data_IF_404021023309
#
_entry.id   IF_404021023309
#
_cell.length_a   1.000
_cell.length_b   1.000
_cell.length_c   1.000
_cell.angle_alpha   90.00
_cell.angle_beta   90.00
_cell.angle_gamma   90.00
#
_symmetry.space_group_name_H-M   'P 1'
#
loop_
_entity.id
_entity.type
_entity.pdbx_description
1 polymer ?
#
# COMPACT_ATOMS: atom_id res chain seq x y z
N UNK A 1 -24.71 57.50 -51.49
CA UNK A 1 -24.36 56.21 -50.77
C UNK A 1 -22.83 56.30 -50.95
N UNK A 2 -22.34 55.82 -49.35
CA UNK A 2 -20.68 55.37 -48.88
C UNK A 2 -21.02 55.16 -47.51
N UNK A 3 -21.03 53.91 -47.12
CA UNK A 3 -21.17 53.35 -45.95
C UNK A 3 -19.96 53.21 -45.49
N UNK A 4 -19.24 53.43 -44.15
CA UNK A 4 -17.66 53.32 -43.92
C UNK A 4 -17.78 52.99 -42.43
N UNK A 5 -17.86 51.00 -42.55
CA UNK A 5 -17.63 50.35 -41.74
C UNK A 5 -16.58 50.31 -41.02
N UNK A 6 -16.27 50.58 -39.75
CA UNK A 6 -15.25 50.48 -39.05
C UNK A 6 -15.44 49.50 -37.66
N UNK A 7 -13.94 48.64 -38.20
CA UNK A 7 -13.80 47.43 -37.85
C UNK A 7 -13.36 47.61 -36.11
N UNK A 8 -13.39 47.95 -35.13
CA UNK A 8 -12.75 48.44 -33.63
C UNK A 8 -12.36 46.69 -33.46
N UNK A 9 -11.15 46.32 -34.00
CA UNK A 9 -9.92 44.82 -33.76
C UNK A 9 -9.48 44.74 -32.39
N UNK A 10 -10.39 44.44 -31.22
CA UNK A 10 -10.22 44.27 -29.53
C UNK A 10 -8.69 43.51 -29.84
N UNK A 11 -7.51 43.66 -29.86
CA UNK A 11 -6.60 42.65 -29.49
C UNK A 11 -6.41 42.70 -27.84
N UNK A 12 -6.79 41.42 -27.39
CA UNK A 12 -6.89 40.88 -26.10
C UNK A 12 -5.40 39.91 -26.10
N UNK A 13 -4.55 40.91 -25.90
CA UNK A 13 -3.54 39.85 -25.65
C UNK A 13 -3.14 39.02 -24.28
N UNK A 14 -3.65 37.44 -24.74
CA UNK A 14 -3.36 36.67 -23.64
C UNK A 14 -1.75 36.65 -23.75
N UNK A 15 -1.41 36.80 -22.71
CA UNK A 15 -0.34 36.32 -22.69
C UNK A 15 -0.19 34.88 -22.11
N UNK A 16 0.10 33.96 -22.74
CA UNK A 16 0.32 32.17 -22.47
C UNK A 16 1.60 32.41 -21.28
N UNK A 17 1.34 32.50 -20.46
CA UNK A 17 2.92 32.00 -19.30
C UNK A 17 3.08 31.19 -20.12
N UNK A 18 4.44 30.85 -20.61
CA UNK A 18 4.65 29.34 -20.94
C UNK A 18 5.97 29.36 -19.88
N UNK A 19 5.01 28.22 -19.33
CA UNK A 19 5.45 26.96 -18.03
C UNK A 19 6.56 26.47 -18.45
N UNK A 20 7.93 27.05 -18.02
CA UNK A 20 8.86 26.17 -18.21
C UNK A 20 8.88 24.18 -18.09
N UNK A 21 8.74 23.54 -18.89
CA UNK A 21 8.35 22.32 -19.28
C UNK A 21 8.93 21.14 -19.71
N UNK A 22 9.28 20.23 -18.59
CA UNK A 22 10.85 18.91 -19.17
C UNK A 22 10.54 18.05 -20.32
N UNK A 23 11.81 17.93 -20.90
CA UNK A 23 11.57 17.49 -22.64
C UNK A 23 11.50 18.89 -23.59
N UNK A 24 12.42 19.47 -23.97
CA UNK A 24 12.49 20.47 -24.77
C UNK A 24 11.36 20.70 -25.77
N UNK A 25 10.11 21.47 -25.50
CA UNK A 25 9.24 21.76 -26.38
C UNK A 25 8.45 20.62 -26.31
N UNK A 26 8.11 19.75 -25.03
CA UNK A 26 7.15 18.95 -24.75
C UNK A 26 6.00 19.25 -24.12
N UNK A 27 4.81 18.95 -23.56
CA UNK A 27 3.71 19.19 -23.14
C UNK A 27 3.33 18.43 -21.80
N UNK A 28 2.86 19.54 -20.98
CA UNK A 28 3.00 18.98 -19.71
C UNK A 28 2.15 17.71 -19.39
N UNK A 29 2.58 17.46 -18.67
CA UNK A 29 2.67 16.00 -18.09
C UNK A 29 2.48 15.35 -16.73
N UNK A 30 1.62 16.97 -16.00
CA UNK A 30 1.77 16.29 -14.44
C UNK A 30 0.62 15.10 -14.17
N UNK A 31 1.07 14.34 -13.19
CA UNK A 31 -0.22 13.07 -13.22
C UNK A 31 -0.09 11.91 -13.99
N UNK A 32 1.01 11.96 -15.22
CA UNK A 32 1.14 10.70 -15.70
C UNK A 32 1.53 9.59 -14.98
N UNK A 33 0.60 8.47 -15.10
CA UNK A 33 0.93 7.27 -13.83
C UNK A 33 1.71 6.50 -14.06
N UNK A 34 2.90 6.49 -14.67
CA UNK A 34 3.97 5.87 -15.07
C UNK A 34 5.08 6.74 -14.89
N UNK A 35 5.71 8.21 -14.96
CA UNK A 35 6.34 9.23 -14.70
C UNK A 35 7.06 9.11 -13.11
N UNK A 36 8.20 8.88 -13.13
CA UNK A 36 8.82 8.89 -11.86
C UNK A 36 9.83 9.28 -11.86
N UNK A 37 10.23 10.58 -10.99
CA UNK A 37 11.59 10.97 -10.60
C UNK A 37 12.17 9.85 -9.77
N UNK A 38 13.69 9.77 -10.43
CA UNK A 38 14.47 8.70 -10.11
C UNK A 38 16.14 9.67 -9.78
N UNK A 39 16.61 10.13 -8.27
CA UNK A 39 17.40 10.98 -7.85
C UNK A 39 17.36 12.41 -8.73
N UNK A 40 18.41 12.85 -9.43
CA UNK A 40 18.53 13.64 -10.68
C UNK A 40 17.72 13.69 -11.46
N UNK A 41 17.09 12.67 -11.73
CA UNK A 41 16.77 12.12 -13.65
C UNK A 41 15.09 11.29 -13.62
N UNK A 42 14.59 10.93 -14.65
CA UNK A 42 13.86 10.33 -14.67
C UNK A 42 13.51 8.80 -14.62
N UNK A 43 12.74 7.93 -14.48
CA UNK A 43 11.85 6.47 -14.52
C UNK A 43 11.03 6.63 -14.70
N UNK A 44 10.64 5.07 -14.89
CA UNK A 44 9.16 4.73 -15.35
C UNK A 44 8.33 3.06 -14.74
N UNK A 45 7.89 3.82 -13.88
CA UNK A 45 6.80 2.71 -13.59
C UNK A 45 6.33 1.68 -13.89
N UNK A 46 7.08 0.83 -14.35
CA UNK A 46 6.50 -0.62 -15.20
C UNK A 46 5.29 -1.54 -14.40
N UNK A 47 5.44 -1.65 -13.13
CA UNK A 47 4.53 -2.63 -11.95
C UNK A 47 4.71 -1.68 -10.97
N UNK A 48 3.73 -2.46 -9.97
CA UNK A 48 3.34 -1.70 -8.91
C UNK A 48 4.56 -1.56 -7.96
N UNK A 49 5.94 -2.27 -7.78
CA UNK A 49 7.08 -2.70 -7.69
C UNK A 49 8.39 -2.25 -8.54
N UNK A 50 8.16 -2.19 -9.88
CA UNK A 50 9.07 -2.18 -10.73
C UNK A 50 9.70 -1.00 -11.46
N UNK A 51 10.80 -0.10 -11.03
CA UNK A 51 10.45 1.12 -12.00
C UNK A 51 12.11 1.06 -12.93
N UNK A 52 11.61 1.31 -14.24
CA UNK A 52 12.65 1.36 -15.43
C UNK A 52 13.58 2.34 -15.15
N UNK A 53 14.86 2.47 -15.52
CA UNK A 53 15.70 3.64 -15.71
C UNK A 53 17.04 3.53 -16.24
N UNK A 54 18.38 4.35 -16.31
CA UNK A 54 19.61 3.88 -16.95
C UNK A 54 20.48 3.28 -15.80
N UNK A 55 21.48 2.53 -16.08
CA UNK A 55 22.58 2.99 -15.17
C UNK A 55 23.56 4.22 -14.84
N UNK A 56 23.83 4.76 -15.59
CA UNK A 56 24.72 6.23 -15.13
C UNK A 56 23.28 7.02 -14.36
N UNK A 57 22.13 6.92 -14.21
CA UNK A 57 21.64 7.31 -13.04
C UNK A 57 21.75 7.02 -12.11
N UNK A 58 21.90 5.91 -11.96
CA UNK A 58 21.80 4.08 -10.74
C UNK A 58 22.92 5.22 -9.90
N UNK A 59 24.10 5.38 -10.71
CA UNK A 59 26.04 5.75 -10.46
C UNK A 59 25.74 7.75 -10.61
N UNK A 60 24.87 8.05 -10.53
CA UNK A 60 24.52 10.22 -10.39
C UNK A 60 23.96 10.10 -8.68
N UNK A 61 22.94 8.88 -8.89
CA UNK A 61 22.14 8.96 -7.88
C UNK A 61 22.82 8.24 -6.85
N UNK A 62 24.42 8.21 -6.47
CA UNK A 62 25.14 7.54 -5.30
C UNK A 62 25.52 6.13 -5.44
N UNK A 63 24.90 5.48 -6.66
CA UNK A 63 25.17 4.12 -7.06
C UNK A 63 24.01 3.41 -6.03
N UNK A 64 24.19 1.72 -6.30
CA UNK A 64 24.02 0.88 -5.97
C UNK A 64 23.37 0.52 -4.54
N UNK A 65 24.79 0.60 -3.54
CA UNK A 65 24.76 0.45 -1.98
C UNK A 65 23.93 1.44 -1.65
N UNK A 66 24.23 2.87 -2.00
CA UNK A 66 23.09 3.74 -1.40
C UNK A 66 21.84 3.87 -1.27
N UNK A 67 21.42 3.85 -3.09
CA UNK A 67 20.17 3.48 -3.07
C UNK A 67 19.47 2.59 -2.42
N UNK A 68 20.00 1.43 -2.47
CA UNK A 68 19.09 0.30 -1.65
C UNK A 68 19.81 0.65 0.02
N UNK A 69 20.03 1.58 0.46
CA UNK A 69 20.47 1.72 1.88
C UNK A 69 19.11 2.47 2.22
N UNK A 70 18.93 3.58 1.26
CA UNK A 70 18.46 5.04 1.29
C UNK A 70 17.58 5.50 0.65
N UNK A 71 17.87 4.99 -0.78
CA UNK A 71 17.17 5.30 -1.89
C UNK A 71 15.48 4.85 -1.78
N UNK A 72 14.84 6.31 -2.11
CA UNK A 72 13.43 6.29 -2.14
C UNK A 72 12.40 6.96 -4.06
N UNK A 73 12.03 6.33 -3.57
CA UNK A 73 10.64 6.67 -4.73
C UNK A 73 10.00 7.11 -4.40
N UNK A 74 8.94 8.34 -5.35
CA UNK A 74 7.81 8.56 -4.68
C UNK A 74 6.74 8.42 -5.98
N UNK A 75 5.58 8.82 -6.05
CA UNK A 75 4.07 8.26 -6.27
C UNK A 75 4.52 9.24 -7.95
N UNK A 76 4.08 8.47 -9.54
CA UNK A 76 4.18 8.94 -10.37
C UNK A 76 3.44 9.91 -10.68
N UNK A 77 3.98 11.23 -11.44
CA UNK A 77 3.24 12.40 -12.20
C UNK A 77 3.93 13.07 -11.77
N UNK A 78 4.24 13.71 -10.25
CA UNK A 78 4.29 14.34 -9.17
C UNK A 78 5.56 15.50 -9.23
N UNK A 79 4.81 17.10 -9.35
CA UNK A 79 5.97 18.03 -9.36
C UNK A 79 6.73 18.51 -8.18
N UNK A 80 6.27 18.30 -7.05
CA UNK A 80 7.17 18.35 -6.23
C UNK A 80 7.16 17.07 -5.05
N UNK A 81 8.32 17.38 -4.57
CA UNK A 81 8.51 15.68 -3.66
C UNK A 81 8.15 16.26 -2.10
N UNK A 82 7.88 17.04 -2.02
CA UNK A 82 8.26 17.74 -0.40
C UNK A 82 6.43 17.13 0.06
N UNK A 83 6.51 16.49 0.92
CA UNK A 83 5.11 15.88 1.56
C UNK A 83 4.78 14.59 1.20
N UNK A 84 5.54 14.47 -0.24
CA UNK A 84 5.09 12.94 -0.93
C UNK A 84 5.49 11.85 -0.03
N UNK A 85 4.35 10.92 -0.15
CA UNK A 85 4.49 9.34 0.29
C UNK A 85 6.31 8.86 -0.14
N UNK A 86 7.21 8.58 0.28
CA UNK A 86 8.32 8.13 0.35
C UNK A 86 8.03 6.14 -0.05
N UNK A 87 8.33 5.74 -1.14
CA UNK A 87 8.37 4.56 -1.41
C UNK A 87 9.86 3.48 -1.21
N UNK A 88 9.87 2.68 -0.41
CA UNK A 88 11.48 2.44 -0.43
C UNK A 88 12.24 1.64 -1.15
N UNK A 89 13.36 1.66 -1.54
CA UNK A 89 14.09 0.86 -2.82
C UNK A 89 14.57 -0.12 -1.93
N UNK A 90 13.84 -1.98 -2.73
CA UNK A 90 14.51 -2.63 -1.86
C UNK A 90 15.80 -3.07 -2.44
N UNK A 91 16.14 -3.30 -3.73
CA UNK A 91 17.32 -3.42 -4.24
C UNK A 91 17.24 -2.87 -5.78
N UNK A 92 18.37 -2.96 -6.62
CA UNK A 92 18.95 -2.55 -7.83
C UNK A 92 19.29 -3.43 -8.85
N UNK A 93 18.94 -4.03 -9.92
CA UNK A 93 19.53 -4.81 -10.90
C UNK A 93 20.43 -3.59 -11.93
N UNK A 94 21.17 -3.90 -12.43
CA UNK A 94 21.74 -3.30 -13.64
C UNK A 94 22.62 -4.66 -14.16
N UNK A 95 23.11 -4.53 -15.46
CA UNK A 95 23.84 -5.65 -16.16
C UNK A 95 24.97 -5.45 -15.41
N UNK A 96 26.06 -7.05 -15.45
CA UNK A 96 27.39 -6.72 -15.18
C UNK A 96 28.65 -6.16 -16.03
N UNK A 97 27.85 -6.29 -17.43
CA UNK A 97 28.43 -5.63 -18.51
C UNK A 97 28.28 -4.06 -18.63
N UNK A 98 27.37 -3.61 -17.71
CA UNK A 98 27.22 -2.02 -17.82
C UNK A 98 28.80 -1.35 -17.63
N UNK A 99 28.82 -0.26 -18.36
CA UNK A 99 29.80 0.82 -18.57
C UNK A 99 29.45 2.07 -18.89
N UNK A 100 29.96 3.03 -17.74
CA UNK A 100 29.35 4.50 -18.00
C UNK A 100 29.63 5.18 -19.54
N UNK A 101 28.34 5.21 -20.06
CA UNK A 101 28.34 5.97 -21.40
C UNK A 101 29.57 6.87 -21.85
N UNK A 102 30.45 6.72 -22.96
CA UNK A 102 30.87 7.84 -23.31
C UNK A 102 30.61 8.19 -24.51
N UNK A 103 30.06 9.40 -24.46
CA UNK A 103 28.64 10.15 -25.50
C UNK A 103 29.70 10.96 -26.32
N UNK A 104 30.51 11.22 -25.79
CA UNK A 104 31.58 11.72 -27.38
C UNK A 104 32.37 10.54 -28.38
N UNK A 105 32.34 9.76 -27.76
CA UNK A 105 32.62 8.73 -28.79
C UNK A 105 31.42 8.03 -29.29
N UNK A 106 30.42 7.56 -28.35
CA UNK A 106 29.08 6.99 -28.66
C UNK A 106 29.44 5.66 -28.37
N UNK A 107 29.87 4.98 -27.08
CA UNK A 107 30.46 4.31 -26.17
C UNK A 107 29.20 4.08 -25.81
N UNK A 108 28.07 3.58 -25.39
CA UNK A 108 27.34 3.26 -24.41
C UNK A 108 26.96 1.96 -24.47
N UNK A 109 27.13 0.50 -23.26
CA UNK A 109 26.94 -0.20 -23.29
C UNK A 109 26.21 -1.00 -22.21
N UNK A 110 25.10 -1.48 -22.45
CA UNK A 110 23.99 -1.76 -21.29
C UNK A 110 23.65 -0.95 -20.65
N UNK A 111 23.31 0.17 -20.80
CA UNK A 111 23.15 1.36 -19.86
C UNK A 111 21.61 1.45 -19.53
N UNK A 112 21.34 -0.03 -18.71
CA UNK A 112 19.70 -0.18 -18.35
C UNK A 112 19.71 -0.22 -16.58
N UNK A 113 19.21 0.20 -15.98
CA UNK A 113 19.06 -0.69 -14.57
C UNK A 113 17.61 -0.55 -14.27
N UNK A 114 17.14 -1.19 -13.16
CA UNK A 114 16.41 -1.45 -12.54
C UNK A 114 15.81 -1.44 -10.90
N UNK A 115 15.19 -0.76 -10.49
CA UNK A 115 15.05 -0.21 -9.32
C UNK A 115 13.72 -1.26 -8.80
N UNK A 116 13.93 -2.32 -7.85
CA UNK A 116 12.58 -3.10 -7.28
C UNK A 116 12.20 -2.33 -5.97
N UNK A 117 10.99 -1.86 -5.58
CA UNK A 117 10.90 -1.37 -4.78
C UNK A 117 10.28 -2.37 -3.17
N UNK A 118 10.41 -2.08 -2.39
CA UNK A 118 9.73 -2.84 -1.13
C UNK A 118 8.27 -2.61 -0.54
N UNK A 119 7.74 -1.73 -1.37
CA UNK A 119 6.18 -1.78 -1.54
C UNK A 119 5.38 -1.43 -2.89
N UNK A 120 4.10 -1.73 -2.91
CA UNK A 120 2.88 -1.55 -3.98
C UNK A 120 2.86 0.13 -4.15
N UNK A 121 3.46 0.80 -5.12
CA UNK A 121 2.87 1.88 -5.83
C UNK A 121 1.48 1.42 -6.63
N UNK A 122 0.16 2.07 -6.36
CA UNK A 122 -0.59 1.71 -6.63
C UNK A 122 -0.34 2.05 -8.35
N UNK A 123 -1.19 0.97 -9.34
CA UNK A 123 -1.02 1.52 -10.56
C UNK A 123 -2.33 1.89 -11.15
N UNK A 124 -2.29 3.00 -12.13
CA UNK A 124 -3.65 3.10 -12.63
C UNK A 124 -3.32 3.03 -13.96
N UNK A 125 -2.43 2.70 -14.48
CA UNK A 125 -2.08 2.18 -15.98
C UNK A 125 -1.29 1.30 -16.24
N UNK A 126 -1.50 -0.25 -16.57
CA UNK A 126 -0.50 -1.16 -17.11
C UNK A 126 0.80 -0.98 -17.80
N UNK A 127 1.48 -1.41 -18.13
CA UNK A 127 2.71 -1.47 -18.95
C UNK A 127 3.13 -3.09 -19.48
N UNK A 128 3.65 -3.32 -20.02
CA UNK A 128 4.11 -4.48 -20.93
C UNK A 128 5.38 -3.97 -21.76
N UNK A 129 6.04 -4.99 -22.23
CA UNK A 129 7.35 -4.96 -22.99
C UNK A 129 6.60 -5.31 -24.02
N UNK A 130 7.46 -4.30 -24.78
CA UNK A 130 6.41 -4.75 -26.64
C UNK A 130 7.40 -5.80 -27.16
N UNK A 131 6.66 -6.53 -27.75
CA UNK A 131 7.70 -7.82 -28.68
C UNK A 131 7.85 -7.21 -30.05
N UNK A 132 8.88 -7.99 -30.54
CA UNK A 132 9.69 -7.74 -32.28
C UNK A 132 8.16 -7.69 -32.85
N UNK A 133 7.26 -8.69 -33.12
CA UNK A 133 6.41 -8.11 -33.89
C UNK A 133 5.47 -6.69 -33.83
N UNK A 134 5.55 -6.23 -32.30
CA UNK A 134 4.65 -5.15 -32.08
C UNK A 134 5.97 -3.94 -32.65
N UNK A 135 6.69 -4.30 -32.53
CA UNK A 135 7.66 -3.11 -32.84
C UNK A 135 8.05 -3.28 -34.38
N UNK A 136 7.86 -4.02 -35.18
CA UNK A 136 7.60 -3.78 -36.88
C UNK A 136 6.20 -3.33 -36.79
N UNK A 137 4.83 -3.92 -36.44
CA UNK A 137 3.89 -3.23 -36.62
C UNK A 137 3.78 -1.55 -36.10
N UNK A 138 4.21 -1.20 -35.12
CA UNK A 138 4.48 -0.21 -34.93
C UNK A 138 4.99 1.00 -36.23
N UNK A 139 6.08 0.35 -36.07
CA UNK A 139 6.79 1.35 -37.24
C UNK A 139 5.64 1.19 -38.41
N UNK A 140 5.58 0.26 -39.20
CA UNK A 140 4.22 0.07 -40.47
C UNK A 140 3.74 0.76 -40.18
N UNK A 141 2.82 1.15 -39.06
CA UNK A 141 1.90 1.59 -38.95
C UNK A 141 1.98 3.16 -38.30
N UNK A 142 2.98 3.47 -38.24
CA UNK A 142 3.62 4.70 -37.87
C UNK A 142 3.18 4.87 -36.40
N UNK A 143 3.10 4.25 -35.70
CA UNK A 143 1.95 4.55 -34.17
C UNK A 143 2.29 5.31 -33.54
N UNK A 144 1.60 6.09 -32.25
CA UNK A 144 2.37 7.31 -31.51
C UNK A 144 3.06 6.82 -30.76
N UNK A 145 4.18 6.99 -30.90
CA UNK A 145 5.38 6.98 -29.75
C UNK A 145 5.25 8.04 -28.91
N UNK A 146 4.96 7.61 -27.28
CA UNK A 146 5.21 8.77 -26.72
C UNK A 146 6.44 8.55 -25.05
N UNK A 147 6.93 9.71 -24.62
CA UNK A 147 7.89 9.53 -23.73
C UNK A 147 7.64 10.56 -22.69
N UNK A 148 7.25 10.19 -21.20
CA UNK A 148 7.00 11.47 -20.07
C UNK A 148 8.52 10.95 -19.36
N UNK A 149 9.30 12.30 -18.97
CA UNK A 149 10.20 12.79 -18.61
C UNK A 149 10.13 13.91 -18.01
N UNK A 150 11.26 14.03 -16.83
CA UNK A 150 11.14 15.12 -15.78
C UNK A 150 12.45 15.95 -16.35
N UNK A 151 12.94 15.61 -17.24
CA UNK A 151 14.37 16.54 -18.09
C UNK A 151 14.41 18.03 -17.71
N UNK A 152 15.37 18.83 -18.07
CA UNK A 152 15.18 20.52 -18.02
C UNK A 152 14.47 20.31 -19.47
N UNK A 153 14.27 21.48 -19.81
CA UNK A 153 13.41 22.41 -20.66
C UNK A 153 13.57 23.30 -22.01
N UNK A 154 15.07 23.75 -21.60
CA UNK A 154 15.78 24.51 -22.51
C UNK A 154 17.06 24.61 -21.80
N UNK A 155 17.69 24.71 -22.61
CA UNK A 155 19.02 24.90 -22.45
C UNK A 155 20.08 25.47 -21.38
N UNK A 156 19.53 26.61 -21.47
CA UNK A 156 19.39 27.92 -20.36
C UNK A 156 19.53 27.18 -18.96
N UNK A 157 18.69 26.06 -18.65
CA UNK A 157 18.64 25.72 -17.39
C UNK A 157 19.43 24.45 -16.79
N UNK A 158 20.63 24.66 -17.86
CA UNK A 158 22.06 23.69 -17.40
C UNK A 158 22.52 24.23 -16.56
N UNK A 159 22.97 25.32 -16.25
CA UNK A 159 23.55 26.33 -15.57
C UNK A 159 23.59 26.17 -14.43
N UNK A 160 22.15 26.13 -13.97
CA UNK A 160 20.73 26.47 -12.62
C UNK A 160 19.92 25.25 -12.94
N UNK A 161 20.61 23.57 -12.85
CA UNK A 161 20.01 22.65 -12.47
C UNK A 161 19.02 22.68 -11.43
N UNK A 162 17.92 23.61 -11.65
CA UNK A 162 16.84 23.08 -10.59
C UNK A 162 16.76 22.08 -10.65
N UNK A 163 16.24 21.42 -9.13
CA UNK A 163 16.38 19.84 -8.34
C UNK A 163 15.19 19.40 -9.16
N UNK A 164 15.05 18.18 -9.69
CA UNK A 164 14.40 18.10 -10.86
C UNK A 164 13.27 17.39 -9.55
N UNK A 165 13.11 17.63 -8.43
CA UNK A 165 12.43 17.68 -7.00
C UNK A 165 10.98 18.36 -6.81
N UNK A 166 11.08 19.47 -8.08
CA UNK A 166 10.57 20.62 -7.81
C UNK A 166 10.14 20.85 -9.93
N UNK A 167 10.00 20.06 -10.42
CA UNK A 167 10.13 20.17 -12.01
C UNK A 167 8.66 19.14 -12.33
N UNK A 168 7.81 19.79 -13.04
CA UNK A 168 6.90 19.05 -13.71
C UNK A 168 7.18 17.64 -14.80
N UNK A 169 6.48 17.12 -14.38
CA UNK A 169 7.08 15.66 -16.17
C UNK A 169 6.27 16.26 -16.99
N UNK A 170 6.92 15.97 -18.28
CA UNK A 170 6.57 16.43 -19.60
C UNK A 170 6.47 14.94 -20.31
N UNK A 171 5.48 15.90 -21.75
CA UNK A 171 5.76 15.01 -22.46
C UNK A 171 6.10 14.93 -23.76
N UNK A 172 7.07 14.16 -24.63
CA UNK A 172 7.45 13.86 -25.93
C UNK A 172 6.04 13.42 -26.84
N UNK A 173 6.14 13.32 -28.22
CA UNK A 173 5.39 13.03 -29.15
C UNK A 173 6.52 12.33 -30.72
N UNK A 174 6.59 10.99 -31.25
CA UNK A 174 6.86 10.81 -32.57
C UNK A 174 6.84 9.48 -32.94
N UNK A 175 7.22 8.92 -33.82
CA UNK A 175 7.19 7.58 -34.07
C UNK A 175 8.65 6.58 -34.42
N UNK A 176 8.27 5.60 -34.58
CA UNK A 176 9.21 4.56 -34.45
C UNK A 176 9.77 4.35 -35.97
N UNK A 177 10.66 3.98 -36.48
CA UNK A 177 11.12 4.15 -37.40
C UNK A 177 12.52 3.34 -37.66
N UNK A 178 12.38 1.91 -38.29
CA UNK A 178 12.66 0.37 -38.71
C UNK A 178 14.58 0.60 -38.91
N UNK A 179 15.15 -0.40 -38.24
CA UNK A 179 16.49 -0.96 -38.88
C UNK A 179 16.81 -0.43 -39.83
N UNK A 180 16.22 -0.60 -41.18
CA UNK A 180 16.92 -0.63 -42.10
C UNK A 180 16.59 1.02 -42.58
N UNK A 181 15.66 2.01 -42.12
CA UNK A 181 15.18 3.23 -42.35
C UNK A 181 15.91 3.99 -41.24
N UNK A 182 16.75 3.73 -40.56
CA UNK A 182 17.64 4.62 -39.22
C UNK A 182 18.48 4.78 -40.21
N UNK A 183 19.12 4.43 -41.14
CA UNK A 183 20.18 4.38 -41.77
C UNK A 183 20.17 4.95 -43.12
N UNK A 184 18.75 5.14 -43.67
CA UNK A 184 18.67 5.58 -44.96
C UNK A 184 17.95 6.91 -44.29
N UNK A 185 17.49 7.76 -43.03
CA UNK A 185 16.87 8.78 -42.59
C UNK A 185 18.55 9.48 -42.63
N UNK A 186 19.27 8.96 -42.21
CA UNK A 186 20.75 10.03 -42.02
C UNK A 186 21.34 10.41 -43.33
N UNK A 187 21.15 9.25 -43.95
CA UNK A 187 21.83 9.61 -45.25
C UNK A 187 21.32 10.46 -46.09
N UNK A 188 19.87 11.16 -45.81
CA UNK A 188 19.55 12.29 -46.18
C UNK A 188 20.22 13.79 -45.92
N UNK A 189 21.12 14.13 -45.04
CA UNK A 189 21.66 14.80 -44.34
C UNK A 189 23.03 15.26 -44.80
N UNK A 190 23.75 16.00 -45.37
CA UNK A 190 24.94 15.80 -45.87
C UNK A 190 25.91 16.01 -44.23
N UNK A 191 25.90 16.84 -43.36
CA UNK A 191 26.71 17.15 -42.52
C UNK A 191 26.41 16.09 -41.43
N UNK A 192 26.17 14.65 -41.32
CA UNK A 192 25.96 13.78 -40.66
C UNK A 192 27.13 13.38 -40.31
N UNK A 193 27.64 13.35 -38.83
CA UNK A 193 29.07 12.94 -37.91
C UNK A 193 28.61 11.14 -38.09
N UNK A 194 28.71 10.27 -39.12
CA UNK A 194 28.65 8.61 -39.40
C UNK A 194 29.62 8.01 -38.47
N UNK A 195 30.59 8.41 -37.66
CA UNK A 195 31.07 7.82 -36.47
C UNK A 195 29.81 7.96 -35.40
N UNK A 196 29.86 8.92 -34.92
CA UNK A 196 28.29 8.81 -34.01
C UNK A 196 26.70 8.28 -34.48
N UNK A 197 26.84 7.40 -35.79
CA UNK A 197 25.68 6.72 -36.02
C UNK A 197 25.48 5.44 -36.19
N UNK A 198 26.64 4.85 -35.97
CA UNK A 198 27.06 3.27 -36.58
C UNK A 198 26.83 2.32 -35.44
N UNK A 199 25.20 2.46 -35.02
CA UNK A 199 24.78 1.12 -34.26
C UNK A 199 23.69 0.11 -35.19
N UNK A 200 24.21 -0.41 -35.92
CA UNK A 200 23.19 -1.73 -36.49
C UNK A 200 21.98 -2.20 -36.03
N UNK A 201 21.24 -2.73 -36.61
CA UNK A 201 20.17 -3.24 -35.87
C UNK A 201 19.27 -2.73 -35.18
N UNK A 202 19.57 -1.50 -34.75
CA UNK A 202 18.65 -0.42 -34.13
C UNK A 202 17.58 -0.16 -34.58
N UNK A 203 16.23 0.47 -33.57
CA UNK A 203 15.27 1.13 -34.05
C UNK A 203 15.52 2.51 -33.62
N UNK A 204 14.36 3.50 -34.72
CA UNK A 204 14.55 4.95 -34.56
C UNK A 204 13.35 5.85 -33.96
N UNK A 205 13.76 6.68 -33.08
CA UNK A 205 12.44 7.59 -32.38
C UNK A 205 13.06 9.08 -33.00
N UNK A 206 12.83 9.73 -34.10
CA UNK A 206 13.04 10.69 -34.19
C UNK A 206 12.70 11.90 -33.39
N UNK A 207 13.36 12.93 -33.64
CA UNK A 207 13.28 14.69 -32.37
C UNK A 207 13.50 15.63 -33.49
N UNK A 208 12.44 16.03 -33.44
CA UNK A 208 12.43 17.80 -34.13
C UNK A 208 12.03 18.88 -33.87
N UNK A 209 13.87 18.66 -33.02
CA UNK A 209 14.17 20.34 -32.59
C UNK A 209 13.74 21.28 -33.12
N UNK A 210 14.11 20.97 -34.78
CA UNK A 210 14.22 22.44 -35.68
C UNK A 210 12.89 22.57 -35.89
N UNK A 211 11.44 21.99 -36.02
CA UNK A 211 10.58 22.03 -35.80
C UNK A 211 9.75 22.48 -34.63
N UNK A 212 10.45 22.79 -33.53
CA UNK A 212 10.22 23.13 -31.90
C UNK A 212 9.17 22.17 -31.82
N UNK A 213 9.18 20.75 -32.18
CA UNK A 213 7.98 19.97 -31.84
C UNK A 213 8.60 18.85 -30.62
N UNK A 214 9.58 18.30 -30.44
CA UNK A 214 10.19 17.76 -29.63
C UNK A 214 11.54 17.03 -29.22
N UNK A 215 12.31 17.75 -28.13
CA UNK A 215 13.74 16.95 -27.87
C UNK A 215 13.78 16.41 -26.20
N UNK A 216 14.51 15.60 -26.38
CA UNK A 216 15.16 14.85 -25.12
C UNK A 216 16.19 15.84 -24.31
N UNK A 217 16.25 15.72 -23.20
CA UNK A 217 16.93 16.74 -22.40
C UNK A 217 17.77 16.45 -21.40
N UNK A 218 18.86 16.80 -20.78
CA UNK A 218 18.98 16.34 -19.33
C UNK A 218 18.51 16.36 -18.17
N UNK A 219 18.45 15.00 -17.63
CA UNK A 219 17.38 14.52 -16.84
C UNK A 219 16.24 12.96 -17.21
N UNK A 220 15.51 13.55 -18.18
CA UNK A 220 15.20 12.67 -18.95
C UNK A 220 15.78 11.51 -19.23
N UNK A 221 17.08 11.31 -18.92
CA UNK A 221 17.74 9.94 -18.87
C UNK A 221 16.82 9.13 -17.67
N UNK A 222 16.66 8.01 -18.28
CA UNK A 222 15.69 7.01 -17.13
C UNK A 222 14.27 6.71 -17.77
N UNK A 223 13.78 8.18 -18.57
CA UNK A 223 12.33 7.55 -19.14
C UNK A 223 12.52 6.39 -20.30
N UNK A 224 11.23 6.15 -20.23
CA UNK A 224 11.03 5.19 -21.19
C UNK A 224 10.07 5.56 -22.25
N UNK A 225 10.01 4.97 -23.61
CA UNK A 225 9.85 4.99 -24.85
C UNK A 225 8.47 4.69 -24.83
N UNK A 226 7.54 4.72 -25.03
CA UNK A 226 6.15 3.82 -24.93
C UNK A 226 5.32 3.59 -26.01
N UNK A 227 4.40 3.05 -27.16
CA UNK A 227 3.38 2.86 -27.65
C UNK A 227 2.06 2.77 -26.43
N UNK A 228 0.80 3.39 -26.55
CA UNK A 228 -0.18 3.29 -26.29
C UNK A 228 -1.50 2.44 -26.63
N UNK A 229 -1.72 1.51 -26.18
CA UNK A 229 -3.11 1.18 -26.90
C UNK A 229 -3.83 0.27 -25.59
N UNK A 230 -5.29 0.36 -25.90
CA UNK A 230 -5.92 -0.23 -24.83
C UNK A 230 -5.80 -0.12 -23.27
N UNK A 231 -5.53 0.81 -22.88
CA UNK A 231 -5.19 0.93 -21.72
C UNK A 231 -3.68 0.42 -21.20
N UNK A 232 -2.67 0.42 -22.09
CA UNK A 232 -1.76 -0.65 -21.91
C UNK A 232 -0.40 0.03 -22.50
N UNK A 233 0.71 0.80 -21.62
CA UNK A 233 1.53 1.08 -22.46
C UNK A 233 3.01 -0.10 -22.84
N UNK A 234 2.94 -0.35 -24.33
CA UNK A 234 3.99 -1.25 -24.81
C UNK A 234 5.41 -0.43 -24.43
N UNK A 235 6.05 -0.36 -23.87
CA UNK A 235 7.52 -0.11 -23.41
C UNK A 235 8.31 -1.18 -24.57
N UNK A 236 8.88 0.17 -25.32
CA UNK A 236 9.83 0.00 -26.60
C UNK A 236 11.45 0.11 -26.23
N UNK A 237 11.55 0.69 -24.89
CA UNK A 237 13.29 0.48 -24.37
C UNK A 237 13.21 2.00 -23.89
N UNK A 238 14.59 2.33 -23.11
CA UNK A 238 14.81 3.19 -22.49
C UNK A 238 15.76 5.03 -23.19
N UNK A 239 15.53 5.79 -22.53
CA UNK A 239 16.74 6.52 -23.35
C UNK A 239 18.47 6.31 -23.32
N UNK A 240 18.61 5.04 -22.83
CA UNK A 240 19.87 4.59 -22.28
C UNK A 240 20.76 4.31 -23.47
N UNK A 241 20.03 4.24 -24.52
CA UNK A 241 21.26 4.56 -25.82
C UNK A 241 21.91 5.35 -26.24
N UNK A 242 21.13 6.60 -25.79
CA UNK A 242 21.70 8.13 -25.91
C UNK A 242 20.95 8.56 -27.03
N UNK A 243 21.61 9.63 -27.82
CA UNK A 243 21.13 10.76 -28.82
C UNK A 243 22.11 10.93 -29.52
N UNK A 244 21.84 10.79 -30.85
CA UNK A 244 22.35 12.05 -32.01
C UNK A 244 22.33 12.83 -31.37
N UNK A 245 23.40 13.89 -31.19
CA UNK A 245 23.57 15.17 -31.17
C UNK A 245 23.57 15.55 -29.72
N UNK A 246 24.23 16.59 -29.28
CA UNK A 246 24.28 17.26 -27.97
C UNK A 246 22.35 17.78 -27.37
N UNK A 247 21.89 17.02 -26.67
CA UNK A 247 20.53 17.24 -25.81
C UNK A 247 20.60 18.75 -25.61
N UNK A 248 18.96 19.04 -25.74
CA UNK A 248 19.06 20.52 -24.99
C UNK A 248 19.77 21.90 -25.30
N UNK A 249 20.44 21.54 -26.91
CA UNK A 249 21.86 22.26 -27.20
C UNK A 249 21.11 23.80 -27.40
N UNK A 250 22.38 24.54 -26.56
CA UNK A 250 22.04 26.05 -27.04
C UNK A 250 22.13 26.50 -28.35
N UNK A 251 21.72 27.34 -29.03
CA UNK A 251 21.11 27.50 -30.47
C UNK A 251 22.45 27.63 -31.62
N UNK A 252 23.76 27.91 -30.60
CA UNK A 252 25.12 27.98 -31.49
C UNK A 252 25.37 27.27 -31.59
N UNK A 253 24.91 25.36 -31.04
CA UNK A 253 26.04 24.52 -31.32
C UNK A 253 24.84 23.47 -31.82
N UNK A 254 23.84 23.47 -32.73
CA UNK A 254 22.54 22.87 -33.30
C UNK A 254 23.16 22.61 -34.52
N UNK A 255 22.95 21.01 -34.72
CA UNK A 255 23.99 20.78 -35.89
C UNK A 255 22.92 20.89 -37.17
N UNK A 256 21.65 21.24 -37.27
CA UNK A 256 21.38 21.53 -38.85
C UNK A 256 20.30 20.56 -38.95
N UNK A 257 20.25 19.14 -38.44
CA UNK A 257 18.73 18.21 -39.05
C UNK A 257 18.40 17.56 -37.38
N UNK A 258 17.67 16.81 -37.59
CA UNK A 258 16.43 15.86 -36.47
C UNK A 258 17.41 15.24 -35.78
N UNK A 259 17.02 15.16 -34.29
CA UNK A 259 18.41 14.18 -33.67
C UNK A 259 17.00 12.73 -33.68
N UNK A 260 17.75 11.96 -32.47
CA UNK A 260 17.33 10.51 -32.61
C UNK A 260 17.58 9.48 -31.43
N UNK A 261 16.94 9.25 -30.58
CA UNK A 261 16.89 8.28 -29.84
C UNK A 261 16.68 6.59 -30.45
N UNK A 262 17.84 5.96 -29.87
CA UNK A 262 17.47 4.42 -30.77
C UNK A 262 16.86 3.36 -29.36
N UNK A 263 16.60 2.25 -30.00
CA UNK A 263 15.91 1.12 -29.13
C UNK A 263 16.87 0.25 -29.34
N UNK A 264 17.91 -0.56 -28.73
CA UNK A 264 17.86 -1.95 -28.80
C UNK A 264 16.66 -3.01 -29.18
N UNK A 265 16.48 -3.81 -29.81
CA UNK A 265 15.79 -4.96 -29.80
C UNK A 265 16.66 -5.87 -28.71
N UNK A 266 17.95 -6.22 -28.94
CA UNK A 266 18.75 -6.68 -28.20
C UNK A 266 19.58 -6.48 -26.86
N UNK A 267 18.41 -5.48 -26.00
CA UNK A 267 19.01 -4.68 -24.92
C UNK A 267 18.56 -5.79 -23.63
N UNK A 268 19.27 -5.81 -22.96
CA UNK A 268 19.09 -6.60 -22.00
C UNK A 268 18.03 -6.35 -20.53
N UNK A 269 17.86 -4.72 -21.14
CA UNK A 269 16.61 -4.56 -20.12
C UNK A 269 15.39 -5.56 -20.06
N UNK A 270 15.35 -6.66 -21.09
CA UNK A 270 14.18 -7.26 -21.05
C UNK A 270 14.54 -8.35 -20.20
N UNK A 271 16.09 -8.96 -19.63
CA UNK A 271 16.12 -9.98 -19.00
C UNK A 271 16.41 -9.55 -17.94
N UNK A 272 17.27 -8.32 -17.29
CA UNK A 272 16.62 -7.88 -16.04
C UNK A 272 15.64 -7.49 -15.83
N UNK A 273 14.04 -7.67 -16.52
CA UNK A 273 12.75 -7.16 -16.00
C UNK A 273 12.45 -8.74 -15.64
N UNK A 274 12.69 -9.71 -16.17
CA UNK A 274 12.18 -10.84 -16.07
C UNK A 274 12.75 -11.12 -14.27
N UNK A 275 14.11 -10.58 -14.35
CA UNK A 275 14.42 -10.94 -13.07
C UNK A 275 13.89 -10.53 -11.71
N UNK A 276 13.80 -8.88 -12.23
CA UNK A 276 12.90 -8.19 -11.22
C UNK A 276 11.41 -8.87 -10.93
N UNK A 277 10.56 -9.02 -11.82
CA UNK A 277 9.16 -9.85 -11.87
C UNK A 277 9.07 -10.70 -11.79
N UNK A 278 10.06 -11.66 -11.27
CA UNK A 278 10.40 -13.54 -10.58
C UNK A 278 10.42 -12.52 -9.14
N UNK A 279 11.50 -11.76 -8.97
CA UNK A 279 11.61 -10.90 -7.40
C UNK A 279 10.76 -10.74 -6.68
N UNK A 280 9.94 -10.01 -7.11
CA UNK A 280 8.41 -9.47 -6.98
C UNK A 280 7.50 -10.86 -6.72
N UNK A 281 7.47 -11.84 -7.72
CA UNK A 281 6.68 -12.19 -7.40
C UNK A 281 6.73 -13.64 -6.11
N UNK A 282 8.04 -13.76 -6.18
CA UNK A 282 8.60 -14.25 -4.88
C UNK A 282 8.27 -13.17 -3.31
N UNK A 283 8.19 -12.31 -3.58
CA UNK A 283 8.29 -11.59 -2.67
C UNK A 283 6.29 -11.18 -1.97
N UNK A 284 5.96 -11.23 -2.74
CA UNK A 284 3.98 -10.93 -3.11
C UNK A 284 3.89 -12.37 -2.68
N UNK A 285 4.44 -13.54 -3.04
CA UNK A 285 4.18 -14.94 -2.38
C UNK A 285 4.75 -15.63 -0.42
N UNK A 286 5.51 -14.42 -0.26
CA UNK A 286 6.08 -14.67 1.03
C UNK A 286 5.30 -13.50 2.17
N UNK A 287 5.21 -12.60 1.93
CA UNK A 287 4.37 -11.58 2.17
C UNK A 287 2.90 -12.12 2.45
N UNK A 288 2.48 -12.82 1.63
CA UNK A 288 0.70 -13.42 1.31
C UNK A 288 0.97 -14.70 2.69
N UNK A 289 2.01 -15.41 2.54
CA UNK A 289 2.09 -16.69 3.52
C UNK A 289 2.26 -15.95 4.74
N UNK A 290 2.88 -14.49 4.87
CA UNK A 290 3.27 -14.14 6.34
C UNK A 290 2.21 -13.78 7.19
N UNK A 291 1.32 -12.94 6.06
CA UNK A 291 -0.24 -12.31 6.39
C UNK A 291 -1.11 -13.36 6.68
N UNK A 292 -0.98 -14.58 6.04
CA UNK A 292 -1.92 -15.90 6.63
C UNK A 292 -1.39 -16.49 7.62
N UNK A 293 -0.10 -16.87 8.00
CA UNK A 293 0.00 -16.95 9.12
C UNK A 293 -0.43 -16.20 10.54
N UNK A 294 -0.15 -14.81 10.24
CA UNK A 294 -0.76 -13.61 11.01
C UNK A 294 -2.15 -13.68 11.72
N UNK A 295 -2.86 -13.79 10.67
CA UNK A 295 -4.93 -14.34 10.55
C UNK A 295 -4.72 -15.30 11.28
N UNK A 296 -4.17 -16.80 11.34
CA UNK A 296 -4.33 -17.71 11.16
C UNK A 296 -4.05 -17.76 13.13
N UNK A 297 -2.66 -16.76 13.16
CA UNK A 297 -2.06 -16.72 15.19
C UNK A 297 -3.31 -15.99 15.65
N UNK A 298 -3.59 -15.11 15.02
CA UNK A 298 -5.22 -14.07 15.27
C UNK A 298 -6.52 -14.60 15.58
N UNK A 299 -6.74 -15.78 14.79
CA UNK A 299 -7.96 -16.68 14.92
C UNK A 299 -7.83 -17.29 15.66
N UNK A 300 -6.70 -18.27 16.18
CA UNK A 300 -6.17 -19.30 17.24
C UNK A 300 -6.46 -18.27 18.63
N UNK A 301 -5.66 -17.33 18.77
CA UNK A 301 -5.77 -16.15 20.01
C UNK A 301 -7.26 -15.63 20.53
N UNK A 302 -7.90 -15.68 19.31
CA UNK A 302 -9.06 -15.27 19.87
C UNK A 302 -10.52 -16.84 19.67
N UNK A 303 -10.17 -17.70 19.43
CA UNK A 303 -10.60 -18.97 20.27
C UNK A 303 -10.32 -19.34 21.40
N UNK A 304 -8.72 -19.37 21.87
CA UNK A 304 -8.37 -19.48 22.99
C UNK A 304 -9.19 -18.51 24.21
N UNK A 305 -9.15 -17.04 23.34
CA UNK A 305 -9.76 -16.03 24.78
C UNK A 305 -11.16 -16.31 25.07
N UNK A 306 -12.13 -16.80 23.81
CA UNK A 306 -13.58 -17.14 23.75
C UNK A 306 -13.33 -18.38 25.10
N UNK A 307 -12.85 -19.52 24.62
CA UNK A 307 -12.75 -20.59 25.25
C UNK A 307 -12.23 -20.54 27.26
N UNK A 308 -11.53 -19.39 27.05
CA UNK A 308 -11.21 -19.36 28.47
C UNK A 308 -12.14 -18.18 29.36
N UNK A 309 -12.70 -17.65 28.26
CA UNK A 309 -13.62 -17.13 28.76
C UNK A 309 -15.49 -17.73 29.39
N UNK A 310 -15.15 -19.15 28.10
CA UNK A 310 -16.51 -19.96 28.54
C UNK A 310 -16.43 -20.42 29.42
N UNK A 311 -14.91 -21.25 29.85
CA UNK A 311 -14.59 -21.97 31.09
C UNK A 311 -14.33 -21.27 32.15
N UNK A 312 -14.59 -19.74 32.45
CA UNK A 312 -14.60 -18.45 33.58
C UNK A 312 -16.29 -19.08 34.11
N UNK A 313 -16.86 -18.67 32.69
CA UNK A 313 -18.49 -18.56 32.92
C UNK A 313 -18.95 -19.65 33.55
N UNK A 314 -18.61 -20.80 33.17
CA UNK A 314 -18.95 -21.99 33.71
C UNK A 314 -18.23 -22.48 35.21
N UNK A 315 -17.28 -22.00 35.61
CA UNK A 315 -16.73 -22.25 36.90
C UNK A 315 -17.49 -21.77 37.70
N UNK A 316 -17.68 -20.27 37.48
CA UNK A 316 -18.82 -18.88 37.62
C UNK A 316 -20.20 -19.72 38.55
N UNK A 317 -20.49 -20.30 37.14
CA UNK A 317 -22.11 -21.03 37.70
C UNK A 317 -21.53 -22.01 38.11
N UNK A 318 -21.15 -23.08 38.37
CA UNK A 318 -20.20 -24.30 39.33
C UNK A 318 -20.29 -24.08 40.86
N UNK A 319 -19.48 -22.95 41.06
CA UNK A 319 -19.53 -22.23 42.34
C UNK A 319 -21.08 -21.32 42.63
N UNK A 320 -21.62 -21.15 41.82
CA UNK A 320 -23.05 -20.24 42.34
C UNK A 320 -24.07 -21.76 42.69
N UNK A 321 -23.86 -22.39 41.95
CA UNK A 321 -24.86 -23.73 42.04
C UNK A 321 -24.73 -24.25 43.46
N UNK A 322 -22.94 -24.70 43.89
CA UNK A 322 -22.57 -25.35 44.82
C UNK A 322 -23.20 -24.50 46.14
N UNK A 323 -22.65 -23.05 46.27
CA UNK A 323 -22.95 -22.05 47.19
C UNK A 323 -24.61 -22.21 47.35
N UNK A 324 -25.50 -22.35 46.32
CA UNK A 324 -26.94 -22.30 46.70
C UNK A 324 -27.42 -23.20 47.24
N UNK A 325 -27.18 -24.76 46.97
CA UNK A 325 -27.05 -26.12 47.52
C UNK A 325 -26.37 -26.25 49.05
N UNK A 326 -25.34 -25.63 49.32
CA UNK A 326 -24.67 -25.67 50.48
C UNK A 326 -25.90 -24.59 51.19
N UNK A 327 -26.50 -23.33 51.15
CA UNK A 327 -27.96 -22.53 51.85
C UNK A 327 -29.14 -23.19 51.59
N UNK A 328 -29.16 -24.06 50.56
CA UNK A 328 -30.72 -25.08 50.91
C UNK A 328 -30.24 -26.09 52.02
N UNK A 329 -29.32 -26.84 51.62
CA UNK A 329 -29.33 -28.05 53.31
C UNK A 329 -29.05 -26.84 54.40
N UNK A 330 -28.58 -26.05 54.39
CA UNK A 330 -28.32 -25.02 55.69
C UNK A 330 -29.79 -24.58 56.41
N UNK A 331 -30.68 -23.90 55.38
CA UNK A 331 -31.71 -23.78 55.67
C UNK A 331 -32.62 -24.63 56.12
N UNK A 332 -32.68 -25.70 55.65
CA UNK A 332 -33.56 -27.34 55.92
C UNK A 332 -32.89 -27.90 57.60
N UNK A 333 -31.47 -27.87 57.80
CA UNK A 333 -30.98 -28.57 58.77
C UNK A 333 -31.74 -27.36 60.20
N UNK A 334 -31.59 -26.10 59.43
CA UNK A 334 -32.19 -25.19 60.75
C UNK A 334 -33.92 -25.14 60.53
N UNK A 335 -34.27 -25.18 59.71
CA UNK A 335 -36.11 -25.38 60.23
C UNK A 335 -36.24 -26.90 60.79
N UNK A 336 -35.58 -27.89 60.60
CA UNK A 336 -35.31 -28.90 60.98
C UNK A 336 -35.44 -29.49 62.59
N UNK A 337 -34.21 -28.16 63.25
CA UNK A 337 -33.83 -27.84 64.52
C UNK A 337 -35.01 -27.59 65.11
N UNK A 338 -35.70 -26.48 64.45
CA UNK A 338 -36.65 -25.29 64.64
C UNK A 338 -37.78 -26.30 65.23
N UNK A 339 -38.46 -27.00 64.42
CA UNK A 339 -39.42 -27.96 64.46
C UNK A 339 -39.08 -29.11 65.44
N UNK A 340 -38.13 -29.46 65.78
CA UNK A 340 -37.61 -30.56 67.09
C UNK A 340 -37.69 -29.53 68.01
N UNK A 341 -37.38 -28.59 68.36
CA UNK A 341 -37.38 -27.50 69.48
C UNK A 341 -38.86 -27.11 69.63
N UNK A 342 -39.75 -26.71 68.77
CA UNK A 342 -41.05 -26.52 69.30
C UNK A 342 -41.94 -28.19 69.42
N UNK A 343 -41.44 -29.09 68.90
CA UNK A 343 -41.55 -30.64 69.74
C UNK A 343 -41.48 -30.40 71.03
N UNK A 344 -39.87 -30.15 71.39
CA UNK A 344 -39.66 -30.27 73.12
C UNK A 344 -40.63 -29.45 73.85
N UNK A 345 -40.86 -28.26 73.21
CA UNK A 345 -41.65 -26.94 74.28
C UNK A 345 -43.33 -27.56 74.00
N UNK A 346 -43.75 -27.95 73.35
CA UNK A 346 -45.23 -28.94 73.50
C UNK A 346 -45.40 -30.22 74.61
N UNK A 347 -43.72 -30.80 74.09
CA UNK A 347 -43.53 -32.11 75.46
C UNK A 347 -43.44 -31.78 76.72
N UNK A 348 -42.56 -30.23 77.21
CA UNK A 348 -42.65 -29.39 78.43
C UNK A 348 -44.03 -28.94 78.76
N UNK A 349 -44.81 -28.66 77.75
CA UNK A 349 -45.83 -27.85 78.18
C UNK A 349 -47.16 -28.42 78.74
N UNK A 350 -47.19 -29.82 78.13
CA UNK A 350 -48.05 -31.38 78.03
C UNK A 350 -47.36 -31.95 79.41
N UNK A 351 -46.16 -32.12 79.85
CA UNK A 351 -45.41 -32.75 81.29
C UNK A 351 -45.49 -31.48 82.51
N UNK A 352 -45.73 -30.14 82.34
CA UNK A 352 -46.32 -29.23 82.97
C UNK A 352 -47.78 -29.44 83.30
N UNK A 353 -48.27 -29.91 82.61
CA UNK A 353 -50.01 -30.06 82.49
C UNK A 353 -50.27 -30.83 83.10
N UNK A 354 -49.68 -32.41 83.34
CA UNK A 354 -49.75 -33.43 83.73
C UNK A 354 -49.45 -33.03 85.28
N UNK A 355 -48.82 -32.26 85.91
CA UNK A 355 -48.24 -32.04 86.88
C UNK A 355 -49.46 -31.71 88.03
N UNK A 356 -50.20 -31.18 87.43
CA UNK A 356 -51.70 -30.42 87.71
C UNK A 356 -52.51 -31.30 88.06
N UNK A 357 -52.34 -32.44 88.18
CA UNK A 357 -54.01 -33.19 89.24
C UNK A 357 -54.08 -32.93 90.43
N UNK A 358 -55.63 -32.53 90.36
CA UNK A 358 -56.34 -32.08 91.55
C UNK A 358 -56.79 -33.66 91.69
N UNK A 359 -56.74 -34.13 92.88
CA UNK A 359 -56.42 -35.09 93.35
C UNK A 359 -58.14 -34.81 94.05
N UNK A 360 -59.25 -36.19 94.33
CA UNK A 360 -60.57 -36.60 94.82
C UNK A 360 -60.27 -36.94 96.43
N UNK A 361 -60.39 -36.16 97.18
CA UNK A 361 -60.59 -37.55 98.46
C UNK A 361 -62.01 -37.21 99.00
N UNK A 362 -62.52 -38.52 99.42
CA UNK A 362 -63.47 -38.82 100.07
C UNK A 362 -63.41 -37.94 102.11
N UNK A 363 -64.25 -37.43 102.26
CA UNK A 363 -64.38 -37.08 103.74
C UNK A 363 -65.88 -37.46 104.04
N UNK A 364 -65.97 -37.67 105.84
CA UNK A 364 -67.07 -38.78 105.93
C UNK A 364 -67.41 -37.83 107.08
N UNK A 365 -68.63 -37.89 108.19
CA UNK A 365 -68.92 -37.39 109.15
C UNK A 365 -70.10 -37.72 109.51
N UNK A 366 -69.97 -38.48 110.41
CA UNK A 366 -70.95 -39.98 110.78
C UNK A 366 -71.55 -40.44 109.34
N UNK A 367 -73.57 -40.79 108.98
CA UNK A 367 -73.38 -41.35 107.45
C UNK A 367 -73.27 -40.53 106.18
N UNK A 368 -73.06 -38.89 106.29
CA UNK A 368 -72.61 -38.17 105.47
C UNK A 368 -70.67 -38.14 104.93
N UNK A 369 -71.18 -38.60 103.17
CA UNK A 369 -69.97 -38.66 102.38
C UNK A 369 -69.89 -37.56 101.81
N UNK A 370 -68.96 -36.58 101.61
CA UNK A 370 -68.49 -35.41 100.68
C UNK A 370 -67.05 -35.94 99.81
N UNK A 371 -67.07 -35.43 98.42
CA UNK A 371 -65.75 -35.65 97.72
C UNK A 371 -65.56 -34.29 97.72
N UNK A 372 -64.17 -33.75 97.81
CA UNK A 372 -63.40 -32.77 97.84
C UNK A 372 -62.48 -33.00 96.67
N UNK A 373 -62.57 -32.21 95.78
CA UNK A 373 -61.32 -32.27 94.94
C UNK A 373 -60.51 -30.76 94.78
N UNK A 374 -59.41 -30.72 94.85
CA UNK A 374 -58.51 -29.94 95.35
C UNK A 374 -56.58 -30.25 94.74
N UNK A 375 -56.19 -29.18 94.97
CA UNK A 375 -54.54 -29.82 94.93
C UNK A 375 -54.39 -29.88 96.85
N UNK A 376 -53.69 -31.33 96.99
CA UNK A 376 -53.99 -31.58 97.88
C UNK A 376 -55.18 -31.41 99.41
N UNK A 377 -55.99 -31.82 98.79
CA UNK A 377 -57.29 -31.41 99.45
C UNK A 377 -57.18 -31.71 100.71
N UNK A 378 -58.04 -30.99 101.57
CA UNK A 378 -58.21 -31.35 103.44
C UNK A 378 -59.68 -31.32 103.68
N UNK A 379 -60.16 -32.51 104.35
CA UNK A 379 -61.61 -32.44 104.70
C UNK A 379 -62.01 -31.51 105.62
N UNK A 380 -63.05 -30.71 105.26
CA UNK A 380 -63.75 -29.89 105.99
C UNK A 380 -63.96 -29.59 107.53
N UNK A 381 -63.44 -28.92 107.88
CA UNK A 381 -63.74 -29.09 109.54
C UNK A 381 -64.94 -29.58 110.07
N UNK A 382 -64.46 -30.99 110.97
CA UNK A 382 -65.30 -31.88 111.39
C UNK A 382 -65.94 -32.96 110.46
N UNK A 383 -64.86 -32.74 109.24
CA UNK A 383 -65.27 -34.12 108.40
C UNK A 383 -63.56 -35.25 108.59
N UNK A 384 -64.24 -36.66 108.52
CA UNK A 384 -62.89 -37.07 108.27
C UNK A 384 -62.16 -37.84 107.36
N UNK A 385 -60.85 -38.01 106.78
CA UNK A 385 -60.65 -38.20 105.39
C UNK A 385 -61.12 -39.86 106.01
N UNK A 386 -61.51 -40.20 104.64
CA UNK A 386 -62.57 -41.89 104.73
C UNK A 386 -61.39 -42.65 104.01
#
# INVERSE_FOLDING_TARGET
MKKYIVFALSFTLLFTTTSSSAVEFGQDATGDPNAVKVGGASGFLYSERIVLTVGHVIEGSGGIAWLERDGVIYQPGIVTIAGQKQYKVKQVLMPSTYVTPDYRNNIIIDDNAIIILSEDIPMTKKAAFATEEQMQRFTRDKSKVELVGYGITNGSQRDSLSPINNRAPNKLTSTLISPEAVLQFYRQYPNVEWKRINKPGVYGIVQHRELKQSHICDGDSGSVFFVEENNVRYVLGTTGLGLINDNCSVPERWSGFPSMSWIDPNSKLRDLLKTAEKIVEEDKKRESAIAEEIRLAAELKAKQEAEAKARQEAEVKAKEWQANREAEAKAKKEAEAAAAADVKVKQQAEAMAAVIKKTTIACSKGKLVKKVTGFKPVCPKGYKKK
#
